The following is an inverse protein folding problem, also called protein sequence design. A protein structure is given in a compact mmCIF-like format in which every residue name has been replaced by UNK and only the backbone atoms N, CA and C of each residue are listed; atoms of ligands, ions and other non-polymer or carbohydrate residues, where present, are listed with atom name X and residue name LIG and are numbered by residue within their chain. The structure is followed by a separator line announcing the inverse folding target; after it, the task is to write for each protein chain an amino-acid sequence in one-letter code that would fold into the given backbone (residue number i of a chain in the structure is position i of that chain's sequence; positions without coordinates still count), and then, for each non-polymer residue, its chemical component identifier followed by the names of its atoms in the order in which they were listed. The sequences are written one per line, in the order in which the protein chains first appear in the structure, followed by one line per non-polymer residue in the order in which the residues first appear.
data_IF_267706010065
#
_entry.id   IF_267706010065
#
_cell.length_a   1.000
_cell.length_b   1.000
_cell.length_c   1.000
_cell.angle_alpha   90.00
_cell.angle_beta   90.00
_cell.angle_gamma   90.00
#
_symmetry.space_group_name_H-M   'P 1'
#
loop_
_entity.id
_entity.type
_entity.pdbx_description
1 polymer ?
#
# COMPACT_ATOMS: atom_id res chain seq x y z
N UNK A 1 -0.55 -46.39 -33.66
CA UNK A 1 0.69 -45.45 -32.78
C UNK A 1 1.24 -45.32 -31.31
N UNK A 2 2.29 -45.40 -30.86
CA UNK A 2 3.03 -45.84 -30.12
C UNK A 2 2.81 -44.72 -29.19
N UNK A 3 2.72 -44.80 -27.87
CA UNK A 3 2.57 -43.37 -26.85
C UNK A 3 3.94 -43.28 -26.22
N UNK A 4 4.69 -42.15 -26.34
CA UNK A 4 5.96 -42.45 -25.77
C UNK A 4 5.55 -41.81 -24.33
N UNK A 5 6.25 -42.43 -23.85
CA UNK A 5 6.09 -42.04 -22.18
C UNK A 5 7.77 -41.73 -21.69
N UNK A 6 8.08 -40.07 -21.70
CA UNK A 6 9.18 -39.27 -20.93
C UNK A 6 9.10 -39.46 -19.41
N UNK A 7 9.93 -40.10 -18.58
CA UNK A 7 9.79 -40.19 -17.36
C UNK A 7 10.89 -39.12 -16.84
N UNK A 8 11.84 -38.42 -17.26
CA UNK A 8 12.88 -37.42 -17.14
C UNK A 8 12.62 -36.21 -18.32
N UNK A 9 13.30 -35.18 -18.11
CA UNK A 9 12.47 -34.01 -18.61
C UNK A 9 13.14 -32.70 -17.49
N UNK A 10 12.93 -31.51 -17.78
CA UNK A 10 12.55 -30.13 -17.09
C UNK A 10 11.85 -29.12 -17.18
N UNK A 11 11.16 -28.56 -16.39
CA UNK A 11 10.38 -27.34 -16.46
C UNK A 11 10.98 -25.84 -16.56
N UNK A 12 10.54 -24.95 -17.45
CA UNK A 12 11.16 -23.77 -17.74
C UNK A 12 10.06 -22.68 -17.76
N UNK A 13 10.21 -21.36 -17.28
CA UNK A 13 9.15 -20.41 -16.96
C UNK A 13 9.77 -19.15 -18.25
N UNK A 14 8.46 -18.72 -19.13
CA UNK A 14 8.70 -18.22 -20.13
C UNK A 14 8.85 -16.58 -19.50
N UNK A 15 8.41 -16.29 -17.96
CA UNK A 15 8.92 -14.97 -17.49
C UNK A 15 9.04 -15.35 -15.78
N UNK A 16 10.47 -15.29 -15.58
CA UNK A 16 10.72 -15.25 -14.42
C UNK A 16 10.71 -14.43 -13.20
N UNK A 17 10.26 -13.29 -13.66
CA UNK A 17 9.63 -11.98 -13.28
C UNK A 17 8.11 -12.41 -12.63
N UNK A 18 7.40 -12.92 -12.97
CA UNK A 18 6.09 -13.56 -13.31
C UNK A 18 5.95 -14.57 -12.26
N UNK A 19 6.56 -15.54 -12.41
CA UNK A 19 6.34 -16.79 -12.02
C UNK A 19 7.33 -18.10 -11.99
N UNK A 20 8.47 -18.55 -10.97
CA UNK A 20 9.30 -19.75 -11.41
C UNK A 20 8.36 -21.02 -10.96
N UNK A 21 8.85 -21.44 -11.72
CA UNK A 21 8.95 -23.16 -11.64
C UNK A 21 10.18 -23.95 -11.11
N UNK A 22 9.65 -24.82 -10.66
CA UNK A 22 11.07 -25.78 -10.30
C UNK A 22 11.05 -26.86 -11.14
N UNK A 23 12.32 -26.67 -11.53
CA UNK A 23 12.67 -27.33 -13.29
C UNK A 23 12.54 -29.19 -12.97
N UNK A 24 12.54 -29.70 -11.78
CA UNK A 24 12.83 -31.49 -11.62
C UNK A 24 11.13 -31.55 -10.78
N UNK A 25 10.36 -30.49 -10.50
CA UNK A 25 9.40 -30.89 -9.33
C UNK A 25 8.01 -30.31 -10.32
N UNK A 26 8.18 -29.24 -10.76
CA UNK A 26 7.26 -28.33 -11.37
C UNK A 26 6.28 -27.87 -10.63
N UNK A 27 7.05 -27.44 -9.15
CA UNK A 27 6.49 -26.67 -8.75
C UNK A 27 6.71 -25.32 -8.80
N UNK A 28 5.77 -24.60 -9.00
CA UNK A 28 5.19 -23.08 -9.29
C UNK A 28 4.83 -22.09 -8.23
N UNK A 29 5.72 -21.16 -8.20
CA UNK A 29 5.69 -19.73 -7.21
C UNK A 29 5.26 -18.51 -7.70
N UNK A 30 4.76 -17.81 -7.57
CA UNK A 30 4.84 -16.28 -7.85
C UNK A 30 5.68 -15.57 -7.27
N UNK A 31 5.99 -14.72 -7.93
CA UNK A 31 7.50 -14.02 -7.12
C UNK A 31 6.99 -12.29 -6.35
N UNK A 32 5.55 -12.40 -6.69
CA UNK A 32 5.08 -11.13 -6.30
C UNK A 32 5.46 -9.51 -6.63
N UNK A 33 6.45 -9.44 -7.88
CA UNK A 33 7.01 -8.70 -8.67
C UNK A 33 6.68 -7.80 -10.06
N UNK A 34 5.94 -8.71 -10.71
CA UNK A 34 5.25 -8.46 -11.64
C UNK A 34 4.21 -9.18 -12.22
N UNK A 35 2.96 -8.49 -12.79
CA UNK A 35 2.01 -9.70 -13.05
C UNK A 35 1.55 -9.81 -14.54
N UNK A 36 1.43 -10.88 -15.46
CA UNK A 36 0.80 -11.08 -16.56
C UNK A 36 0.45 -12.42 -16.51
N UNK A 37 1.03 -12.96 -17.96
CA UNK A 37 0.92 -14.07 -18.38
C UNK A 37 2.19 -14.97 -18.86
N UNK A 38 2.64 -15.90 -18.26
CA UNK A 38 3.35 -16.79 -18.60
C UNK A 38 3.50 -18.39 -18.98
N UNK A 39 3.83 -18.09 -19.43
CA UNK A 39 4.29 -20.03 -19.74
C UNK A 39 4.62 -20.80 -19.21
N UNK A 40 4.63 -21.70 -18.68
CA UNK A 40 5.10 -23.29 -18.40
C UNK A 40 4.97 -24.40 -19.25
N UNK A 41 6.60 -24.91 -19.68
CA UNK A 41 7.14 -26.00 -20.71
C UNK A 41 7.81 -26.77 -19.69
N UNK A 42 7.32 -27.69 -20.22
CA UNK A 42 8.08 -29.01 -19.82
C UNK A 42 8.77 -29.58 -21.42
N UNK A 43 10.37 -29.43 -21.34
CA UNK A 43 11.17 -30.19 -22.07
C UNK A 43 11.42 -31.49 -21.66
N UNK A 44 11.12 -32.98 -22.55
CA UNK A 44 11.10 -34.21 -21.97
C UNK A 44 12.37 -34.63 -22.46
N UNK A 45 13.47 -35.29 -21.73
CA UNK A 45 14.74 -35.82 -22.05
C UNK A 45 14.59 -36.56 -23.07
N UNK A 46 14.72 -37.46 -24.12
CA UNK A 46 14.75 -38.73 -25.05
C UNK A 46 15.50 -39.08 -24.65
N UNK A 47 16.67 -39.38 -23.49
CA UNK A 47 17.80 -40.11 -23.00
C UNK A 47 19.13 -39.95 -23.32
N UNK A 48 19.43 -39.27 -24.20
CA UNK A 48 20.42 -39.07 -24.97
C UNK A 48 21.06 -37.72 -24.68
N UNK A 49 22.66 -37.68 -24.77
CA UNK A 49 23.41 -36.15 -24.49
C UNK A 49 23.02 -34.64 -25.72
N UNK A 50 22.70 -35.21 -26.75
CA UNK A 50 21.81 -34.16 -27.50
C UNK A 50 20.54 -33.68 -27.15
N UNK A 51 20.57 -32.18 -26.86
CA UNK A 51 19.30 -31.77 -26.31
C UNK A 51 18.57 -31.41 -27.65
N UNK A 52 19.13 -31.48 -28.97
CA UNK A 52 18.60 -30.89 -30.16
C UNK A 52 17.31 -32.01 -30.34
N UNK A 53 17.13 -32.81 -30.33
CA UNK A 53 16.24 -34.15 -30.31
C UNK A 53 15.39 -33.81 -28.82
N UNK A 54 15.74 -32.92 -27.96
CA UNK A 54 14.81 -32.90 -26.81
C UNK A 54 13.31 -33.03 -27.49
N UNK A 55 12.06 -33.17 -26.40
CA UNK A 55 10.62 -33.33 -27.29
C UNK A 55 9.80 -32.03 -26.36
N UNK A 56 9.47 -30.94 -26.62
CA UNK A 56 9.02 -30.10 -25.97
C UNK A 56 7.61 -30.65 -25.64
N UNK A 57 7.56 -30.53 -24.41
CA UNK A 57 6.21 -31.07 -24.22
C UNK A 57 4.90 -30.25 -24.48
N UNK A 58 3.46 -30.14 -23.70
CA UNK A 58 2.52 -28.84 -23.69
C UNK A 58 2.99 -28.07 -22.94
N UNK A 59 3.04 -26.87 -23.46
CA UNK A 59 2.85 -25.87 -22.81
C UNK A 59 1.63 -25.33 -22.26
N UNK A 60 1.25 -24.86 -20.63
CA UNK A 60 0.69 -24.29 -20.69
C UNK A 60 0.62 -22.92 -19.89
N UNK A 61 -0.37 -21.75 -20.51
CA UNK A 61 0.01 -20.39 -20.29
C UNK A 61 -1.03 -20.23 -18.65
N UNK A 62 -0.61 -19.77 -17.69
CA UNK A 62 -1.53 -18.82 -16.59
C UNK A 62 -1.17 -17.44 -16.80
N UNK A 63 -2.53 -16.86 -16.43
CA UNK A 63 -2.27 -15.50 -15.69
C UNK A 63 -2.00 -15.10 -14.09
N UNK A 64 -0.95 -14.06 -14.12
CA UNK A 64 -0.61 -14.16 -12.62
C UNK A 64 -1.28 -12.85 -12.44
N UNK A 65 -2.23 -12.30 -11.14
CA UNK A 65 -3.04 -10.96 -11.17
C UNK A 65 -2.74 -10.47 -10.09
N UNK A 66 -2.38 -9.16 -9.77
CA UNK A 66 -2.18 -8.93 -8.22
C UNK A 66 -3.50 -9.15 -7.27
N UNK A 67 -3.24 -9.52 -6.31
CA UNK A 67 -3.91 -9.41 -5.38
C UNK A 67 -4.66 -8.17 -4.94
N UNK A 68 -5.50 -8.02 -4.61
CA UNK A 68 -6.27 -6.50 -4.51
C UNK A 68 -5.82 -6.07 -3.04
N UNK A 69 -5.02 -4.81 -3.03
CA UNK A 69 -4.77 -4.32 -1.94
C UNK A 69 -4.60 -2.70 -1.77
N UNK A 70 -5.11 -2.18 -0.60
CA UNK A 70 -4.65 -0.85 -0.68
C UNK A 70 -4.51 -0.90 1.23
N UNK A 71 -2.72 -0.16 1.49
CA UNK A 71 -2.62 -0.13 2.74
C UNK A 71 -2.44 1.53 3.18
N UNK A 72 -2.63 1.66 4.16
CA UNK A 72 -1.59 3.14 4.34
C UNK A 72 -0.18 2.91 5.11
N UNK A 73 0.62 3.54 4.66
CA UNK A 73 1.93 3.27 5.56
C UNK A 73 1.90 4.67 6.62
N UNK A 74 2.35 4.37 7.56
CA UNK A 74 1.89 5.58 9.13
C UNK A 74 3.72 5.61 9.38
N UNK A 75 4.78 6.11 9.29
CA UNK A 75 5.78 6.38 9.95
C UNK A 75 5.46 6.02 11.20
N UNK A 76 6.15 5.39 12.04
CA UNK A 76 6.65 5.84 13.29
C UNK A 76 5.54 4.99 14.02
N UNK A 77 4.41 4.52 13.81
CA UNK A 77 3.08 3.99 14.73
C UNK A 77 1.84 4.02 13.91
N UNK A 78 0.80 3.53 14.63
CA UNK A 78 -0.36 3.38 14.34
C UNK A 78 -1.14 4.42 14.43
N UNK A 79 -0.72 5.55 14.46
CA UNK A 79 -1.44 6.85 14.17
C UNK A 79 -0.75 8.07 13.50
N UNK A 80 -0.73 9.19 12.62
CA UNK A 80 -0.38 10.07 12.02
C UNK A 80 -0.18 11.02 13.34
N UNK A 81 0.85 11.89 13.57
CA UNK A 81 1.15 12.45 14.75
C UNK A 81 1.29 14.06 14.11
N UNK A 82 0.61 14.82 14.48
CA UNK A 82 1.05 16.61 13.98
C UNK A 82 0.47 17.91 15.34
N UNK A 83 0.71 18.58 15.04
CA UNK A 83 0.15 19.58 16.13
C UNK A 83 -0.58 20.66 15.61
N UNK A 84 -1.70 21.29 15.96
CA UNK A 84 -2.99 22.02 15.89
C UNK A 84 -1.91 22.79 14.82
N UNK A 85 -2.86 23.60 13.93
CA UNK A 85 -2.47 24.38 12.71
C UNK A 85 -1.18 23.54 12.54
N UNK A 86 -0.46 22.64 11.80
CA UNK A 86 0.12 22.11 11.07
C UNK A 86 -0.14 21.11 10.09
N UNK A 87 0.87 20.97 9.17
CA UNK A 87 0.36 20.30 8.34
C UNK A 87 0.15 18.75 8.44
N UNK A 88 -0.24 17.96 7.85
CA UNK A 88 0.07 16.27 8.35
C UNK A 88 -0.11 15.75 6.99
N UNK A 89 0.63 14.60 6.64
CA UNK A 89 1.06 13.62 5.47
C UNK A 89 0.56 12.34 5.63
N UNK A 90 -0.42 12.28 4.25
CA UNK A 90 -1.34 11.11 4.93
C UNK A 90 -0.07 10.11 3.36
N UNK A 91 0.30 9.07 3.90
CA UNK A 91 0.75 8.21 2.90
C UNK A 91 0.32 6.44 2.62
N UNK A 92 0.10 5.95 1.45
CA UNK A 92 -0.40 4.86 1.40
C UNK A 92 0.37 4.14 0.65
N UNK A 93 0.34 2.62 0.48
CA UNK A 93 0.95 1.72 -0.44
C UNK A 93 -0.31 1.28 -1.16
N UNK A 94 -0.23 0.89 -2.57
CA UNK A 94 -1.47 0.00 -3.38
C UNK A 94 -0.75 -0.57 -4.24
N UNK A 95 -0.91 -1.83 -5.11
CA UNK A 95 -0.48 -2.74 -5.99
C UNK A 95 -1.68 -2.08 -6.97
N UNK A 96 -2.14 -1.09 -6.94
CA UNK A 96 -3.12 -0.56 -7.95
C UNK A 96 -2.68 -0.26 -9.36
N UNK A 97 -1.24 0.14 -9.75
CA UNK A 97 -0.96 0.07 -10.89
C UNK A 97 -0.56 -1.36 -11.55
N UNK A 98 -0.27 -2.23 -11.11
CA UNK A 98 0.27 -3.63 -11.47
C UNK A 98 -1.42 -4.64 -11.37
N UNK A 99 -2.69 -3.80 -11.02
CA UNK A 99 -3.98 -4.84 -11.20
C UNK A 99 -4.47 -3.93 -12.23
N UNK A 100 -3.91 -2.43 -12.51
CA UNK A 100 -5.02 -1.71 -13.69
C UNK A 100 -4.28 -1.08 -14.58
N UNK A 101 -2.98 -1.71 -15.26
CA UNK A 101 -1.85 -0.52 -15.94
C UNK A 101 -2.24 0.23 -16.81
N UNK A 102 -3.33 -0.20 -17.30
CA UNK A 102 -3.61 0.98 -18.39
C UNK A 102 -5.53 1.22 -18.41
N UNK A 103 -5.60 1.63 -16.91
CA UNK A 103 -6.94 2.26 -16.55
C UNK A 103 -6.36 3.66 -15.83
N UNK A 104 -6.97 4.52 -15.97
CA UNK A 104 -7.13 5.84 -14.99
C UNK A 104 -7.74 5.79 -13.82
N UNK A 105 -7.61 6.14 -12.94
CA UNK A 105 -8.30 6.40 -11.72
C UNK A 105 -7.71 7.09 -10.42
N UNK A 106 -8.58 7.71 -10.14
CA UNK A 106 -7.69 8.38 -8.67
C UNK A 106 -7.86 7.75 -7.49
N UNK A 107 -7.15 8.18 -6.09
CA UNK A 107 -7.33 8.15 -4.85
C UNK A 107 -7.97 9.39 -4.67
N UNK A 108 -9.30 8.74 -4.14
CA UNK A 108 -9.93 9.70 -2.51
C UNK A 108 -9.64 9.74 -1.39
N UNK A 109 -9.14 11.10 -0.82
CA UNK A 109 -9.26 10.82 0.44
C UNK A 109 -10.03 11.66 1.44
N UNK A 110 -10.89 11.38 2.29
CA UNK A 110 -11.77 12.09 3.00
C UNK A 110 -10.97 12.07 4.31
N UNK A 111 -11.05 13.31 4.91
CA UNK A 111 -10.75 13.72 6.62
C UNK A 111 -12.38 13.69 7.02
N UNK A 112 -12.18 13.21 8.02
CA UNK A 112 -13.39 13.30 9.09
C UNK A 112 -12.90 13.46 10.57
N UNK A 113 -13.90 14.54 11.65
CA UNK A 113 -13.60 14.89 12.56
C UNK A 113 -14.31 13.50 13.42
N UNK A 114 -13.09 13.47 14.45
CA UNK A 114 -13.59 11.77 14.99
C UNK A 114 -12.78 11.01 14.94
N UNK A 115 -12.54 10.43 16.04
CA UNK A 115 -11.76 8.98 16.21
C UNK A 115 -13.36 7.70 15.57
N UNK A 116 -12.68 7.13 14.53
CA UNK A 116 -13.50 6.27 14.17
C UNK A 116 -12.89 4.42 13.69
N UNK A 117 -13.52 3.68 14.41
CA UNK A 117 -12.54 2.13 14.21
C UNK A 117 -12.80 1.61 12.72
N UNK A 118 -13.67 1.91 12.13
CA UNK A 118 -13.61 1.14 10.48
C UNK A 118 -14.99 2.52 9.83
N UNK A 119 -14.71 1.65 8.12
CA UNK A 119 -15.25 2.76 7.33
C UNK A 119 -17.40 2.33 7.64
N UNK A 120 -17.34 1.31 8.33
CA UNK A 120 -18.96 1.03 8.36
C UNK A 120 -19.65 2.79 9.63
N UNK A 121 -18.56 3.16 10.40
CA UNK A 121 -18.90 4.08 11.48
C UNK A 121 -18.75 5.46 10.65
N UNK A 122 -18.83 5.68 9.41
CA UNK A 122 -18.35 6.83 8.65
C UNK A 122 -19.87 7.08 7.97
N UNK A 123 -20.38 5.60 8.09
CA UNK A 123 -21.52 5.93 7.17
C UNK A 123 -22.21 7.11 7.36
N UNK A 124 -23.36 7.84 6.57
CA UNK A 124 -23.96 8.96 6.98
C UNK A 124 -22.93 10.48 6.98
N UNK A 125 -21.70 9.97 7.19
CA UNK A 125 -20.85 10.95 7.93
C UNK A 125 -20.45 11.91 6.68
N UNK A 126 -20.86 13.33 7.13
CA UNK A 126 -19.52 14.10 6.10
C UNK A 126 -18.34 14.56 6.33
N UNK A 127 -17.67 13.96 5.26
CA UNK A 127 -16.16 15.18 5.41
C UNK A 127 -15.82 15.82 5.76
N UNK A 128 -14.68 16.75 6.53
CA UNK A 128 -14.38 18.06 6.73
C UNK A 128 -13.44 18.45 6.09
N UNK A 129 -13.09 17.67 4.91
CA UNK A 129 -12.32 17.85 3.48
C UNK A 129 -12.00 16.35 2.90
N UNK A 130 -11.82 16.51 1.76
CA UNK A 130 -11.86 15.71 0.52
C UNK A 130 -10.49 16.08 -0.39
N UNK A 131 -9.96 14.99 -0.87
CA UNK A 131 -9.15 15.20 -1.73
C UNK A 131 -8.56 14.13 -3.00
N UNK A 132 -8.76 14.51 -3.97
CA UNK A 132 -8.35 13.59 -4.70
C UNK A 132 -7.00 13.40 -5.06
N UNK A 133 -6.36 12.90 -5.68
CA UNK A 133 -4.80 12.75 -6.25
C UNK A 133 -4.99 11.77 -7.49
N UNK A 134 -4.16 11.65 -8.69
CA UNK A 134 -4.20 10.33 -9.46
C UNK A 134 -3.28 9.58 -8.94
N UNK A 135 -3.36 7.96 -10.02
CA UNK A 135 -3.37 7.32 -9.83
C UNK A 135 -1.42 6.90 -9.31
N UNK A 136 -1.01 7.74 -9.80
CA UNK A 136 0.96 7.47 -9.66
C UNK A 136 1.46 8.39 -8.13
N UNK A 137 0.41 9.33 -7.89
CA UNK A 137 -0.04 9.45 -6.41
C UNK A 137 0.24 8.51 -4.92
N UNK A 138 1.46 8.02 -4.10
CA UNK A 138 1.00 7.49 -2.56
C UNK A 138 0.77 8.56 -1.80
N UNK A 139 0.55 9.77 -1.57
CA UNK A 139 0.75 10.94 -0.67
C UNK A 139 0.02 11.74 -0.89
N UNK A 140 -0.53 12.84 0.13
CA UNK A 140 -1.62 13.60 0.19
C UNK A 140 -0.93 14.45 1.60
N UNK A 141 -0.65 15.66 1.39
CA UNK A 141 -0.86 16.93 2.11
C UNK A 141 -2.15 17.59 2.56
N UNK A 142 -2.38 16.90 3.97
CA UNK A 142 -3.60 18.03 4.67
C UNK A 142 -3.41 18.93 5.32
N UNK A 143 -3.81 20.15 4.56
CA UNK A 143 -3.37 21.59 5.35
C UNK A 143 -3.52 21.86 6.45
N UNK A 144 -2.85 22.94 6.96
CA UNK A 144 -3.26 22.91 8.43
C UNK A 144 -4.03 23.79 8.75
N UNK A 145 -5.33 24.46 8.22
CA UNK A 145 -6.54 25.00 8.61
C UNK A 145 -7.15 23.76 8.90
N UNK A 146 -7.25 22.76 8.31
CA UNK A 146 -7.91 22.10 8.30
C UNK A 146 -7.76 21.04 9.93
N UNK A 147 -6.63 20.80 10.37
CA UNK A 147 -6.36 20.00 11.94
C UNK A 147 -6.22 21.55 13.03
N UNK A 148 -7.39 22.17 13.03
CA UNK A 148 -7.80 22.84 14.10
C UNK A 148 -7.64 22.10 15.31
N UNK A 149 -8.60 20.96 15.69
CA UNK A 149 -9.23 20.87 16.84
C UNK A 149 -7.95 19.36 17.19
N UNK A 150 -7.72 19.76 18.51
CA UNK A 150 -6.74 18.91 19.14
C UNK A 150 -7.40 17.49 19.84
N UNK A 151 -6.46 16.53 19.69
CA UNK A 151 -6.59 15.28 20.05
C UNK A 151 -6.84 15.38 21.56
N UNK A 152 -7.33 14.41 22.22
CA UNK A 152 -7.50 14.31 24.17
C UNK A 152 -6.85 12.80 24.49
N UNK A 153 -5.22 13.45 24.34
CA UNK A 153 -3.75 12.52 24.83
C UNK A 153 -3.84 11.68 23.13
N UNK A 154 -4.38 10.38 23.31
CA UNK A 154 -4.12 9.61 22.74
C UNK A 154 -5.03 9.24 21.64
N UNK A 155 -5.84 9.76 21.83
CA UNK A 155 -7.43 9.83 21.21
C UNK A 155 -7.31 10.48 20.27
N UNK A 156 -7.67 10.03 18.78
CA UNK A 156 -7.47 10.61 17.50
C UNK A 156 -8.28 11.68 17.43
N UNK A 157 -7.94 13.24 17.21
CA UNK A 157 -8.86 14.09 16.69
C UNK A 157 -9.49 13.89 15.14
N UNK A 158 -8.97 13.20 14.23
CA UNK A 158 -9.39 12.68 13.31
C UNK A 158 -9.27 11.07 12.48
N UNK A 159 -10.20 10.93 11.61
CA UNK A 159 -9.63 9.63 10.80
C UNK A 159 -9.66 10.34 9.33
N UNK A 160 -9.19 9.48 8.50
CA UNK A 160 -8.63 9.37 7.26
C UNK A 160 -8.69 8.25 6.63
N UNK A 161 -10.10 8.51 5.36
CA UNK A 161 -10.09 7.25 4.48
C UNK A 161 -9.22 7.62 3.45
N UNK A 162 -8.62 6.80 2.90
CA UNK A 162 -8.19 6.49 1.49
C UNK A 162 -8.99 5.60 1.05
N UNK A 163 -9.36 5.78 -0.32
CA UNK A 163 -10.27 4.70 -1.18
C UNK A 163 -9.98 5.42 -2.61
N UNK A 164 -10.10 4.34 -3.49
CA UNK A 164 -10.04 4.16 -5.04
C UNK A 164 -11.01 3.24 -5.76
N UNK A 165 -11.52 3.00 -6.56
CA UNK A 165 -12.16 2.49 -7.28
C UNK A 165 -11.58 1.05 -7.09
N UNK A 166 -12.37 -0.05 -6.74
CA UNK A 166 -12.74 -1.52 -7.10
C UNK A 166 -11.84 -1.93 -8.50
N UNK A 167 -10.54 -2.39 -8.88
CA UNK A 167 -10.10 -2.58 -9.84
C UNK A 167 -11.08 -3.58 -11.08
N UNK A 168 -11.30 -4.81 -10.60
CA UNK A 168 -11.90 -6.15 -10.80
C UNK A 168 -13.42 -6.19 -10.44
N UNK A 169 -14.41 -5.20 -9.89
CA UNK A 169 -15.39 -5.20 -9.52
C UNK A 169 -16.38 -4.54 -10.77
N UNK A 170 -17.43 -4.93 -11.06
CA UNK A 170 -18.31 -4.32 -12.02
C UNK A 170 -18.93 -3.27 -12.25
N UNK A 171 -18.62 -2.55 -10.99
CA UNK A 171 -19.42 -1.24 -10.83
C UNK A 171 -18.43 -0.43 -10.58
N UNK A 172 -18.86 0.95 -10.64
CA UNK A 172 -18.40 1.84 -9.93
C UNK A 172 -18.30 2.21 -8.34
N UNK A 173 -19.22 1.64 -7.70
CA UNK A 173 -19.36 1.63 -6.62
C UNK A 173 -18.71 1.01 -5.18
N UNK A 174 -17.91 -0.05 -6.32
CA UNK A 174 -17.04 -1.00 -5.06
C UNK A 174 -16.16 -0.42 -4.90
N UNK A 175 -15.49 -0.08 -4.12
CA UNK A 175 -14.15 0.81 -3.78
C UNK A 175 -13.48 -0.52 -2.77
N UNK A 176 -11.95 -0.60 -3.17
CA UNK A 176 -10.90 -0.61 -2.07
C UNK A 176 -10.82 0.67 -0.90
N UNK A 177 -10.49 0.47 0.18
CA UNK A 177 -10.33 1.91 1.40
C UNK A 177 -9.60 0.88 2.10
N UNK A 178 -9.00 2.06 2.52
CA UNK A 178 -7.51 1.79 4.31
C UNK A 178 -8.04 3.14 4.96
N UNK A 179 -7.88 3.05 6.53
CA UNK A 179 -8.43 3.87 7.28
C UNK A 179 -6.85 3.87 8.05
N UNK A 180 -6.72 5.42 8.75
CA UNK A 180 -5.74 5.98 9.23
C UNK A 180 -6.07 7.23 10.57
N UNK A 181 -5.61 7.25 11.54
CA UNK A 181 -5.81 8.06 12.63
C UNK A 181 -5.12 9.57 12.72
N UNK A 182 -5.32 10.72 12.80
CA UNK A 182 -4.72 11.94 13.23
C UNK A 182 -4.28 12.15 14.49
N UNK A 183 -3.88 12.17 14.94
CA UNK A 183 -3.33 13.14 16.69
C UNK A 183 -3.10 14.15 16.31
N UNK A 184 -3.67 14.97 16.87
CA UNK A 184 -3.34 16.53 16.78
C UNK A 184 -2.94 17.73 18.28
N UNK A 185 -1.51 17.22 18.44
CA UNK A 185 -1.43 17.78 19.46
C UNK A 185 -1.20 19.24 19.74
N UNK A 186 -1.24 19.63 21.32
CA UNK A 186 -1.06 21.56 21.06
C UNK A 186 0.74 21.74 20.88
N UNK A 187 0.57 22.94 20.60
CA UNK A 187 1.64 23.46 20.48
C UNK A 187 2.75 23.34 22.17
N UNK A 188 4.30 22.72 21.76
CA UNK A 188 4.91 23.01 22.84
C UNK A 188 4.84 24.32 23.93
N UNK A 189 4.93 23.56 25.45
CA UNK A 189 4.50 25.55 26.20
C UNK A 189 5.76 25.90 26.25
N UNK A 190 5.08 27.15 25.78
CA UNK A 190 6.39 28.44 25.96
C UNK A 190 7.07 28.03 27.08
N UNK A 191 8.41 27.91 27.58
CA UNK A 191 8.86 28.25 28.98
C UNK A 191 9.26 29.67 28.71
N UNK A 192 8.40 30.06 30.04
CA UNK A 192 8.59 31.66 30.30
C UNK A 192 9.85 31.69 31.02
N UNK A 193 11.43 31.80 30.55
CA UNK A 193 12.26 32.16 31.17
C UNK A 193 11.88 33.22 32.42
N UNK A 194 11.98 33.07 33.67
CA UNK A 194 11.93 34.13 34.36
C UNK A 194 13.66 34.62 34.85
N UNK A 195 13.82 36.19 34.58
CA UNK A 195 15.00 36.64 34.33
C UNK A 195 15.52 36.55 35.90
N UNK A 196 16.82 35.93 36.48
CA UNK A 196 17.63 36.23 37.53
C UNK A 196 16.84 37.34 38.27
N UNK A 197 16.13 37.86 39.30
CA UNK A 197 16.30 38.86 40.29
C UNK A 197 17.58 38.88 40.28
N UNK A 198 17.39 40.52 39.93
CA UNK A 198 18.83 41.01 39.90
C UNK A 198 19.34 41.24 41.82
N UNK A 199 20.60 40.65 41.80
CA UNK A 199 20.86 40.67 43.28
C UNK A 199 21.74 41.72 43.80
N UNK A 200 20.96 42.58 44.14
CA UNK A 200 22.04 44.24 44.41
C UNK A 200 22.84 43.54 46.12
N UNK A 201 24.17 43.84 45.50
CA UNK A 201 24.60 43.79 46.29
C UNK A 201 24.89 44.95 47.54
N UNK A 202 24.86 45.17 48.60
CA UNK A 202 24.63 45.87 49.47
C UNK A 202 26.42 46.40 49.70
N UNK A 203 26.90 47.75 49.28
CA UNK A 203 27.90 47.72 49.29
C UNK A 203 27.83 48.20 51.10
N UNK A 204 28.68 47.30 51.98
CA UNK A 204 29.19 47.45 53.25
C UNK A 204 29.85 48.58 53.15
N UNK A 205 29.87 49.53 53.69
CA UNK A 205 30.93 50.73 54.07
C UNK A 205 31.85 50.64 55.41
#
# INVERSE_FOLDING_TARGET
GETASYTTGKWSSSDSLIATIDEDTGVVATTGTKVGTVTFTFTADNGTEDTADDVTGKSKSYTVTAGDSLALVIPGGASIVTRVNQPATVLWSSNAALMTPNKEFNYRIDLYEGNYANEAALSGRKPVATYTVGKDKNSVRIGENVLSKLSNGNTPAYTVLVSMPHPNAGGEDVRLSALAWIIVQAPPATAKLTPPQSIYLKDTD
#
